data_IF_315530866958
#
_entry.id   IF_315530866958
#
_cell.length_a   1.000
_cell.length_b   1.000
_cell.length_c   1.000
_cell.angle_alpha   90.00
_cell.angle_beta   90.00
_cell.angle_gamma   90.00
#
_symmetry.space_group_name_H-M   'P 1'
#
loop_
_entity.id
_entity.type
_entity.pdbx_description
1 polymer ?
#
# COMPACT_ATOMS: atom_id res chain seq x y z
N UNK A 1 9.39 -17.83 32.90
CA UNK A 1 8.29 -18.10 31.88
C UNK A 1 6.95 -16.88 32.82
N UNK A 2 7.28 -15.96 32.04
CA UNK A 2 6.27 -14.92 31.70
C UNK A 2 5.78 -14.28 30.52
N UNK A 3 4.50 -14.36 29.57
CA UNK A 3 4.24 -14.40 28.67
C UNK A 3 3.83 -13.10 28.10
N UNK A 4 4.88 -12.65 27.06
CA UNK A 4 4.60 -11.33 26.84
C UNK A 4 3.37 -10.97 25.66
N UNK A 5 2.32 -10.72 26.10
CA UNK A 5 1.34 -10.48 24.70
C UNK A 5 0.08 -9.90 25.22
N UNK A 6 0.32 -8.91 25.91
CA UNK A 6 -1.21 -8.50 26.44
C UNK A 6 -1.23 -6.35 25.71
N UNK A 7 -0.11 -6.48 25.20
CA UNK A 7 -0.40 -4.32 24.76
C UNK A 7 -1.01 -4.49 23.27
N UNK A 8 -0.54 -5.91 22.48
CA UNK A 8 -1.16 -5.57 20.72
C UNK A 8 -2.44 -5.54 19.85
N UNK A 9 -2.94 -6.51 21.29
CA UNK A 9 -4.61 -6.70 20.97
C UNK A 9 -5.48 -5.09 21.39
N UNK A 10 -5.29 -4.60 22.51
CA UNK A 10 -6.07 -3.58 22.71
C UNK A 10 -6.00 -2.18 22.12
N UNK A 11 -4.90 -1.90 21.09
CA UNK A 11 -4.45 -1.03 20.52
C UNK A 11 -5.25 -0.74 19.31
N UNK A 12 -5.17 -2.39 18.86
CA UNK A 12 -6.09 -2.54 17.06
C UNK A 12 -7.27 -2.43 17.87
N UNK A 13 -8.22 -2.63 18.83
CA UNK A 13 -9.74 -2.78 19.05
C UNK A 13 -9.89 -1.78 19.18
N UNK A 14 -8.79 -0.41 19.76
CA UNK A 14 -9.58 0.93 20.03
C UNK A 14 -9.34 1.47 18.51
N UNK A 15 -8.83 0.95 17.90
CA UNK A 15 -8.50 1.56 16.26
C UNK A 15 -10.17 1.13 15.49
N UNK A 16 -10.34 0.06 15.92
CA UNK A 16 -11.51 -0.02 15.30
C UNK A 16 -12.99 0.37 15.77
N UNK A 17 -12.90 0.51 17.36
CA UNK A 17 -14.14 0.77 17.90
C UNK A 17 -14.10 2.31 17.59
N UNK A 18 -13.44 3.44 17.39
CA UNK A 18 -13.19 4.11 16.74
C UNK A 18 -14.08 4.83 15.34
N UNK A 19 -13.19 3.79 14.48
CA UNK A 19 -13.70 3.50 13.02
C UNK A 19 -15.84 3.01 13.21
N UNK A 20 -15.74 2.41 13.81
CA UNK A 20 -17.38 2.09 13.99
C UNK A 20 -17.93 3.37 14.88
N UNK A 21 -17.68 3.76 16.07
CA UNK A 21 -18.49 4.94 16.52
C UNK A 21 -18.55 5.82 15.29
N UNK A 22 -17.88 6.17 14.77
CA UNK A 22 -17.78 7.11 13.86
C UNK A 22 -19.17 7.48 12.88
N UNK A 23 -18.55 5.57 11.99
CA UNK A 23 -19.66 5.27 11.56
C UNK A 23 -21.26 5.19 11.65
N UNK A 24 -21.10 4.61 13.07
CA UNK A 24 -22.79 4.75 13.68
C UNK A 24 -23.02 5.88 13.85
N UNK A 25 -22.44 7.27 14.29
CA UNK A 25 -22.88 8.79 14.65
C UNK A 25 -23.27 9.01 13.44
N UNK A 26 -22.71 8.34 11.99
CA UNK A 26 -22.71 9.15 10.38
C UNK A 26 -24.17 8.44 10.66
N UNK A 27 -24.35 7.31 10.58
CA UNK A 27 -25.79 6.73 10.65
C UNK A 27 -26.78 6.97 11.27
N UNK A 28 -26.47 7.16 12.64
CA UNK A 28 -27.78 8.81 13.21
C UNK A 28 -28.02 9.57 12.36
N UNK A 29 -27.08 10.02 11.92
CA UNK A 29 -27.61 11.75 11.43
C UNK A 29 -28.42 11.15 9.81
N UNK A 30 -27.69 10.01 9.30
CA UNK A 30 -28.11 10.00 7.57
C UNK A 30 -30.03 8.90 7.83
N UNK A 31 -29.87 8.22 8.93
CA UNK A 31 -30.94 7.33 8.86
C UNK A 31 -31.93 7.62 10.31
N UNK A 32 -31.93 9.29 10.48
CA UNK A 32 -33.02 9.54 11.69
C UNK A 32 -33.92 9.24 11.50
N UNK A 33 -34.97 9.68 10.34
CA UNK A 33 -36.18 9.23 10.05
C UNK A 33 -36.71 7.88 9.79
N UNK A 34 -35.41 6.90 9.88
CA UNK A 34 -35.91 5.76 9.06
C UNK A 34 -36.86 4.72 10.43
N UNK A 35 -38.08 4.10 10.81
CA UNK A 35 -38.09 3.42 11.57
C UNK A 35 -37.41 2.13 12.09
N UNK A 36 -36.88 1.67 11.50
CA UNK A 36 -35.90 0.25 11.31
C UNK A 36 -34.65 0.76 12.00
N UNK A 37 -34.01 1.18 11.32
CA UNK A 37 -32.64 1.75 10.70
C UNK A 37 -32.21 2.12 11.95
N UNK A 38 -32.60 3.77 12.17
CA UNK A 38 -32.73 4.67 13.24
C UNK A 38 -32.56 3.70 14.72
N UNK A 39 -33.32 2.97 15.47
CA UNK A 39 -33.24 2.07 16.33
C UNK A 39 -31.90 1.35 16.44
N UNK A 40 -31.86 0.48 15.61
CA UNK A 40 -30.83 -0.20 15.50
C UNK A 40 -29.04 0.41 15.59
N UNK A 41 -29.29 1.72 14.75
CA UNK A 41 -28.11 2.61 15.27
C UNK A 41 -27.86 3.15 16.42
N UNK A 42 -28.99 3.47 16.86
CA UNK A 42 -29.01 3.90 18.50
C UNK A 42 -28.79 3.06 19.52
N UNK A 43 -29.09 1.75 19.43
CA UNK A 43 -28.68 0.75 20.07
C UNK A 43 -27.08 0.35 20.09
N UNK A 44 -26.90 0.24 18.97
CA UNK A 44 -25.58 -0.35 18.26
C UNK A 44 -24.56 0.34 18.87
N UNK A 45 -24.47 2.07 18.85
CA UNK A 45 -24.00 3.09 19.16
C UNK A 45 -24.10 3.20 21.41
N UNK A 46 -25.13 2.67 21.41
CA UNK A 46 -24.90 2.52 23.11
C UNK A 46 -24.05 1.83 23.67
N UNK A 47 -24.15 0.33 22.61
CA UNK A 47 -23.35 -1.41 22.97
C UNK A 47 -21.56 -0.87 23.24
N UNK A 48 -21.51 0.20 21.64
CA UNK A 48 -20.36 0.71 21.26
C UNK A 48 -19.66 1.82 22.56
N UNK A 49 -20.61 2.26 23.34
CA UNK A 49 -20.04 3.45 23.81
C UNK A 49 -19.17 3.19 25.46
N UNK A 50 -20.37 2.27 25.64
CA UNK A 50 -20.17 1.52 27.15
C UNK A 50 -19.15 0.70 26.92
N UNK A 51 -18.75 0.18 25.94
CA UNK A 51 -17.63 -0.74 25.78
C UNK A 51 -16.13 -0.04 25.44
N UNK A 52 -16.01 1.27 24.98
CA UNK A 52 -15.09 2.17 24.83
C UNK A 52 -15.32 2.71 26.46
N UNK A 53 -15.63 3.36 26.80
CA UNK A 53 -15.90 4.23 28.11
C UNK A 53 -14.98 2.74 29.16
N UNK A 54 -15.19 1.32 28.81
CA UNK A 54 -14.43 0.49 29.99
C UNK A 54 -13.01 0.45 29.51
N UNK A 55 -12.99 0.55 28.05
CA UNK A 55 -11.21 0.30 27.58
C UNK A 55 -10.87 2.11 27.68
N UNK A 56 -11.10 2.89 27.38
CA UNK A 56 -10.30 4.16 27.88
C UNK A 56 -9.90 3.94 29.42
N UNK A 57 -10.90 3.63 30.67
CA UNK A 57 -9.85 3.91 31.86
C UNK A 57 -8.68 3.30 31.95
N UNK A 58 -8.06 2.45 30.99
CA UNK A 58 -6.55 1.57 30.62
C UNK A 58 -6.28 2.26 29.77
N UNK A 59 -6.65 3.22 28.96
CA UNK A 59 -5.57 3.35 27.40
C UNK A 59 -5.22 4.83 27.11
N UNK A 60 -5.80 5.43 27.73
CA UNK A 60 -5.26 7.05 27.17
C UNK A 60 -4.01 7.67 27.08
N UNK A 61 -3.25 6.52 27.32
CA UNK A 61 -1.89 7.14 27.10
C UNK A 61 -1.73 6.24 25.13
N UNK A 62 -1.84 5.41 25.05
CA UNK A 62 -1.32 5.14 23.71
C UNK A 62 -2.41 5.57 22.48
N UNK A 63 -3.97 5.55 22.61
CA UNK A 63 -4.53 6.08 21.60
C UNK A 63 -3.75 7.44 21.35
N UNK A 64 -3.88 8.72 22.25
CA UNK A 64 -3.50 10.14 21.83
C UNK A 64 -2.33 10.09 21.38
N UNK A 65 -1.51 9.32 21.16
CA UNK A 65 -0.02 9.48 20.73
C UNK A 65 -0.03 8.86 19.25
N UNK A 66 -0.96 8.04 19.23
CA UNK A 66 -1.27 7.21 17.90
C UNK A 66 -2.36 8.22 16.91
N UNK A 67 -3.02 9.41 17.20
CA UNK A 67 -4.07 10.06 17.24
C UNK A 67 -3.43 11.49 16.42
N UNK A 68 -2.46 11.50 17.53
CA UNK A 68 -1.10 13.06 17.65
C UNK A 68 -0.82 12.28 16.36
N UNK A 69 0.16 10.99 16.00
CA UNK A 69 0.99 11.01 15.12
C UNK A 69 -0.05 10.60 13.41
N UNK A 70 -1.54 9.96 13.45
CA UNK A 70 -2.00 10.25 12.55
C UNK A 70 -2.59 11.52 11.73
N UNK A 71 -2.72 11.91 12.86
CA UNK A 71 -2.63 13.81 12.12
C UNK A 71 -1.64 14.56 11.88
N UNK A 72 -0.42 14.05 11.92
CA UNK A 72 0.65 14.74 11.31
C UNK A 72 0.88 14.40 9.95
N UNK A 73 0.44 12.36 9.97
CA UNK A 73 0.23 11.95 8.53
C UNK A 73 -0.47 12.11 7.99
N UNK A 74 -1.95 12.73 8.58
CA UNK A 74 -2.70 12.97 7.35
C UNK A 74 -2.40 14.72 7.03
N UNK A 75 -2.23 14.60 6.04
CA UNK A 75 -2.27 16.15 5.41
C UNK A 75 -3.75 16.27 4.83
N UNK A 76 -4.43 17.60 5.29
CA UNK A 76 -5.66 17.60 5.34
C UNK A 76 -5.51 18.17 3.61
N UNK A 77 -6.08 17.51 2.39
CA UNK A 77 -6.38 17.97 1.22
C UNK A 77 -5.93 19.25 0.80
N UNK A 78 -4.49 19.43 0.30
CA UNK A 78 -3.53 20.17 -0.13
C UNK A 78 -4.35 19.49 -1.49
N UNK A 79 -5.21 19.65 -2.11
CA UNK A 79 -6.09 19.44 -3.58
C UNK A 79 -5.26 18.30 -4.42
N UNK A 80 -6.16 16.95 -4.41
CA UNK A 80 -5.47 15.61 -4.70
C UNK A 80 -4.97 16.01 -5.99
N UNK A 81 -3.76 15.54 -5.60
CA UNK A 81 -2.45 15.03 -6.70
C UNK A 81 -3.30 14.69 -7.52
N UNK A 82 -3.70 13.61 -7.64
CA UNK A 82 -5.12 12.96 -8.39
C UNK A 82 -5.70 13.78 -9.39
N UNK A 83 -6.57 13.87 -9.07
CA UNK A 83 -7.85 15.06 -9.69
C UNK A 83 -6.96 16.09 -10.51
N UNK A 84 -5.92 16.87 -9.95
CA UNK A 84 -4.83 17.53 -10.61
C UNK A 84 -4.54 17.05 -11.68
N UNK A 85 -4.01 16.04 -11.90
CA UNK A 85 -3.61 15.18 -12.94
C UNK A 85 -4.56 14.87 -14.07
N UNK A 86 -5.83 14.29 -13.41
CA UNK A 86 -6.87 14.11 -14.40
C UNK A 86 -7.44 15.60 -15.42
N UNK A 87 -7.41 16.29 -14.66
CA UNK A 87 -7.36 17.32 -15.58
C UNK A 87 -6.34 18.27 -16.58
N UNK A 88 -5.29 17.70 -16.65
CA UNK A 88 -4.85 18.43 -17.47
C UNK A 88 -4.79 17.23 -18.61
N UNK A 89 -4.73 18.49 -19.96
CA UNK A 89 -4.67 17.96 -21.32
C UNK A 89 -3.99 16.97 -21.78
N UNK A 90 -4.38 15.73 -22.33
CA UNK A 90 -3.75 14.66 -22.79
C UNK A 90 -2.35 15.15 -23.30
N UNK A 91 -1.83 15.00 -23.30
CA UNK A 91 -0.20 15.09 -23.85
C UNK A 91 -0.02 14.18 -25.34
N UNK A 92 0.13 14.12 -26.35
CA UNK A 92 0.68 12.95 -27.56
C UNK A 92 2.01 12.34 -26.94
N UNK A 93 2.61 12.46 -25.99
CA UNK A 93 3.84 11.55 -25.67
C UNK A 93 3.67 10.45 -24.98
N UNK A 94 4.82 9.59 -25.62
CA UNK A 94 4.67 8.39 -26.29
C UNK A 94 5.42 7.44 -25.03
N UNK A 95 5.89 7.83 -24.08
CA UNK A 95 6.77 7.46 -23.13
C UNK A 95 6.00 7.89 -21.69
N UNK A 96 4.88 7.50 -21.56
CA UNK A 96 3.87 7.75 -19.87
C UNK A 96 5.33 7.71 -18.92
N UNK A 97 6.31 6.25 -18.60
CA UNK A 97 6.88 6.42 -17.44
C UNK A 97 8.21 7.50 -17.45
N UNK A 98 8.79 7.77 -18.60
CA UNK A 98 9.64 8.42 -19.05
C UNK A 98 9.16 10.27 -18.14
N UNK A 99 7.85 10.55 -18.35
CA UNK A 99 7.21 11.64 -18.29
C UNK A 99 6.85 11.62 -16.82
N UNK A 100 6.71 10.46 -16.09
CA UNK A 100 6.84 10.81 -15.01
C UNK A 100 8.04 10.58 -13.91
N UNK A 101 9.58 10.53 -14.60
CA UNK A 101 10.79 10.46 -14.20
C UNK A 101 11.43 11.76 -14.44
N UNK A 102 10.67 12.69 -14.85
CA UNK A 102 10.78 14.14 -14.92
C UNK A 102 11.06 14.67 -13.49
N UNK A 103 12.05 15.70 -13.25
CA UNK A 103 11.86 16.32 -12.25
C UNK A 103 10.90 17.85 -12.03
N UNK A 104 10.38 18.09 -12.83
CA UNK A 104 8.67 19.01 -12.77
C UNK A 104 7.93 17.85 -12.54
N UNK A 105 7.48 16.80 -13.00
CA UNK A 105 6.89 16.23 -12.54
C UNK A 105 6.79 15.25 -10.80
N UNK A 106 8.29 15.18 -10.69
CA UNK A 106 7.84 14.59 -9.23
C UNK A 106 8.12 15.85 -8.09
N UNK A 107 7.86 16.75 -8.66
CA UNK A 107 8.65 18.19 -7.67
C UNK A 107 6.70 18.44 -7.36
N UNK A 108 5.98 18.45 -8.70
CA UNK A 108 4.83 18.82 -8.93
C UNK A 108 3.63 17.59 -8.43
N UNK A 109 4.05 16.54 -8.37
CA UNK A 109 3.14 15.02 -7.99
C UNK A 109 4.16 13.99 -6.98
N UNK A 110 4.71 14.48 -5.91
CA UNK A 110 4.95 13.98 -5.10
C UNK A 110 4.61 12.14 -4.35
N UNK A 111 3.51 12.52 -4.00
CA UNK A 111 3.12 10.85 -3.79
C UNK A 111 2.47 9.91 -5.32
N UNK A 112 1.78 10.72 -6.05
CA UNK A 112 1.46 9.80 -7.67
C UNK A 112 2.85 9.76 -8.38
N UNK A 113 3.62 10.07 -8.36
CA UNK A 113 4.63 10.04 -9.54
C UNK A 113 5.23 8.39 -8.95
N UNK A 114 5.20 8.25 -7.50
CA UNK A 114 5.93 7.04 -7.62
C UNK A 114 5.21 5.80 -7.31
N UNK A 115 3.53 5.83 -7.12
CA UNK A 115 2.87 4.85 -7.44
C UNK A 115 2.70 5.03 -8.88
N UNK A 116 2.85 5.83 -9.98
CA UNK A 116 2.38 5.84 -11.52
C UNK A 116 3.75 4.81 -11.94
N UNK A 117 4.81 5.31 -11.58
CA UNK A 117 6.24 4.52 -12.15
C UNK A 117 6.47 3.31 -10.94
N UNK A 118 6.05 2.92 -10.14
CA UNK A 118 5.51 1.35 -9.52
C UNK A 118 4.48 0.58 -10.07
N UNK A 119 3.51 1.30 -11.02
CA UNK A 119 2.24 0.63 -11.71
C UNK A 119 3.17 0.38 -13.67
N UNK A 120 3.98 1.61 -13.78
CA UNK A 120 4.28 1.20 -14.99
C UNK A 120 5.65 0.39 -15.14
N UNK A 121 6.29 0.21 -14.37
CA UNK A 121 7.22 -0.44 -14.42
C UNK A 121 6.82 -2.04 -14.44
N UNK A 122 6.01 -2.84 -13.94
CA UNK A 122 5.53 -3.69 -14.45
C UNK A 122 5.04 -4.01 -16.04
N UNK A 123 6.00 -5.15 -16.53
CA UNK A 123 6.00 -5.37 -18.11
C UNK A 123 4.59 -6.30 -17.69
N UNK A 124 4.22 -5.55 -18.93
CA UNK A 124 2.71 -6.06 -19.84
C UNK A 124 2.95 -7.66 -19.90
N UNK A 125 3.62 -8.46 -19.92
CA UNK A 125 3.48 -9.94 -20.58
C UNK A 125 4.86 -10.48 -19.36
N UNK A 126 4.37 -11.63 -18.97
CA UNK A 126 5.27 -12.69 -18.65
C UNK A 126 6.44 -13.23 -19.62
N UNK A 127 6.66 -12.54 -20.94
CA UNK A 127 7.49 -13.52 -21.62
C UNK A 127 9.29 -13.11 -21.19
N UNK A 128 9.65 -12.13 -19.93
CA UNK A 128 10.61 -12.03 -19.26
C UNK A 128 10.99 -13.43 -18.46
N UNK A 129 10.03 -13.69 -17.40
CA UNK A 129 9.76 -14.58 -16.68
C UNK A 129 10.48 -16.25 -17.31
N UNK A 130 9.03 -16.26 -18.86
CA UNK A 130 9.61 -17.15 -19.72
C UNK A 130 10.31 -17.18 -20.62
N UNK A 131 11.32 -16.43 -21.27
CA UNK A 131 12.77 -16.63 -21.43
C UNK A 131 13.81 -16.87 -20.77
N UNK A 132 13.73 -16.43 -19.34
CA UNK A 132 14.17 -16.74 -18.04
C UNK A 132 14.15 -18.44 -17.61
N UNK A 133 13.09 -18.69 -17.71
CA UNK A 133 12.47 -19.84 -17.34
C UNK A 133 13.78 -20.97 -18.62
N UNK A 134 13.40 -20.51 -19.90
CA UNK A 134 13.65 -21.46 -21.28
C UNK A 134 14.73 -21.45 -21.30
N UNK A 135 16.06 -20.52 -20.85
CA UNK A 135 17.58 -20.18 -20.64
C UNK A 135 18.31 -20.45 -19.70
N UNK A 136 17.56 -20.99 -18.32
CA UNK A 136 17.52 -21.94 -17.15
C UNK A 136 18.13 -22.74 -17.72
N UNK A 137 16.80 -23.75 -18.69
CA UNK A 137 16.84 -24.93 -18.89
C UNK A 137 17.44 -25.02 -20.09
N UNK A 138 18.20 -24.39 -20.41
CA UNK A 138 19.54 -24.56 -21.66
C UNK A 138 21.13 -24.59 -20.63
N UNK A 139 20.99 -23.68 -19.57
CA UNK A 139 22.05 -23.71 -18.89
C UNK A 139 22.05 -25.17 -17.76
N UNK A 140 20.56 -25.78 -17.56
CA UNK A 140 20.16 -27.23 -16.67
C UNK A 140 20.25 -28.45 -17.94
N UNK A 141 21.76 -28.77 -18.64
CA UNK A 141 21.55 -29.54 -19.51
C UNK A 141 22.02 -31.02 -18.55
N UNK A 142 21.42 -32.20 -19.28
CA UNK A 142 21.53 -33.51 -18.90
C UNK A 142 22.87 -33.63 -18.24
N UNK A 143 24.25 -33.27 -18.49
CA UNK A 143 25.50 -33.29 -18.09
C UNK A 143 25.74 -32.13 -16.86
N UNK A 144 24.74 -31.18 -16.73
CA UNK A 144 24.73 -30.48 -15.19
C UNK A 144 24.32 -30.51 -14.97
N UNK A 145 23.21 -31.75 -14.24
CA UNK A 145 22.46 -31.76 -13.92
C UNK A 145 22.36 -31.70 -12.16
N UNK A 146 23.55 -32.09 -11.71
CA UNK A 146 24.07 -31.78 -10.36
C UNK A 146 24.08 -30.59 -9.48
N UNK A 147 23.43 -29.48 -10.47
CA UNK A 147 23.83 -28.05 -10.30
C UNK A 147 22.67 -27.92 -8.83
N UNK A 148 22.85 -27.43 -7.20
CA UNK A 148 22.12 -26.85 -6.92
C UNK A 148 20.79 -26.26 -7.11
N UNK A 149 19.55 -26.15 -6.67
CA UNK A 149 18.89 -24.74 -6.93
C UNK A 149 19.02 -23.49 -6.83
N UNK A 150 19.86 -23.27 -5.46
CA UNK A 150 20.54 -21.99 -5.21
C UNK A 150 21.70 -21.70 -5.86
N UNK A 151 22.59 -22.76 -6.81
CA UNK A 151 23.24 -22.16 -7.80
C UNK A 151 22.86 -21.70 -9.07
N UNK A 152 21.25 -22.70 -8.99
CA UNK A 152 21.09 -21.57 -10.81
C UNK A 152 20.52 -20.88 -10.58
N UNK A 153 19.62 -19.93 -9.57
CA UNK A 153 19.28 -18.73 -9.38
C UNK A 153 20.53 -18.01 -9.12
N UNK A 154 21.51 -18.40 -8.36
CA UNK A 154 22.48 -17.26 -8.61
C UNK A 154 22.88 -17.12 -10.15
N UNK A 155 23.26 -17.88 -10.95
CA UNK A 155 23.46 -18.05 -12.43
C UNK A 155 22.55 -16.96 -12.94
N UNK A 156 21.57 -17.58 -13.06
CA UNK A 156 20.07 -16.50 -13.75
C UNK A 156 20.35 -14.87 -13.06
N UNK A 157 20.47 -15.04 -11.65
CA UNK A 157 20.28 -13.67 -11.36
C UNK A 157 21.30 -12.99 -12.09
N UNK A 158 22.57 -13.65 -12.14
CA UNK A 158 23.96 -13.04 -12.50
C UNK A 158 23.61 -12.58 -13.89
N UNK A 159 23.54 -13.57 -14.35
CA UNK A 159 22.95 -13.15 -16.14
C UNK A 159 22.29 -12.31 -16.49
N UNK A 160 21.03 -12.15 -15.79
CA UNK A 160 19.99 -11.20 -15.62
C UNK A 160 20.72 -9.73 -15.25
N UNK A 161 21.45 -9.45 -14.21
CA UNK A 161 22.51 -8.21 -13.96
C UNK A 161 23.62 -8.15 -15.20
N UNK A 162 24.24 -8.98 -16.05
CA UNK A 162 24.78 -8.77 -16.64
C UNK A 162 23.76 -7.91 -17.96
N UNK A 163 23.52 -8.32 -18.25
CA UNK A 163 22.63 -8.10 -19.32
C UNK A 163 21.71 -6.48 -19.50
N UNK A 164 21.75 -6.09 -18.09
CA UNK A 164 21.68 -4.77 -17.70
C UNK A 164 22.27 -4.32 -17.86
N UNK A 165 23.74 -4.52 -17.49
CA UNK A 165 24.88 -3.74 -17.95
C UNK A 165 25.45 -3.82 -19.25
N UNK A 166 25.44 -4.19 -19.93
CA UNK A 166 25.53 -4.29 -21.37
C UNK A 166 24.41 -3.47 -22.44
N UNK A 167 23.57 -3.12 -21.38
CA UNK A 167 22.53 -2.16 -22.22
C UNK A 167 23.01 -0.43 -22.25
N UNK A 168 23.05 0.07 -23.45
CA UNK A 168 24.07 1.56 -23.77
C UNK A 168 23.15 2.63 -22.79
N UNK A 169 22.32 2.43 -21.85
CA UNK A 169 21.75 3.69 -21.24
C UNK A 169 22.38 3.18 -19.90
N UNK A 170 23.60 2.26 -19.41
CA UNK A 170 24.07 1.68 -17.83
C UNK A 170 25.55 1.98 -18.28
N UNK A 171 26.00 3.11 -19.33
CA UNK A 171 26.72 3.32 -19.64
C UNK A 171 26.80 5.00 -19.35
N UNK A 172 26.32 5.82 -18.50
CA UNK A 172 26.39 7.29 -18.24
C UNK A 172 27.11 7.41 -16.71
#
# INVERSE_FOLDING_TARGET
MATEGRQATLERVLLSMEFLLDQLENGKKQYEQDPILSPCFNSAWKVMDKYYGLTERNAKSGFERWAKAKQQRYQPLLQDEYLKYCQLPVTPECDARGWWMEPAQRTAYPNLHKMAIDILSIPAMSAEPERLFSGAKITVTERRNRLGVDTIEYLECLKSCLAITDTPWAKD
#
